data_IF_343305271043
#
_entry.id   IF_343305271043
#
_cell.length_a   1.000
_cell.length_b   1.000
_cell.length_c   1.000
_cell.angle_alpha   90.00
_cell.angle_beta   90.00
_cell.angle_gamma   90.00
#
_symmetry.space_group_name_H-M   'P 1'
#
loop_
_entity.id
_entity.type
_entity.pdbx_description
1 polymer ?
#
# COMPACT_ATOMS: atom_id res chain seq x y z
N UNK A 1 10.57 -7.52 5.42
CA UNK A 1 10.17 -7.05 4.42
C UNK A 1 8.48 -6.48 3.96
N UNK A 2 8.20 -7.26 4.01
CA UNK A 2 6.12 -7.04 3.68
C UNK A 2 5.85 -5.36 4.36
N UNK A 3 6.25 -5.73 5.65
CA UNK A 3 5.74 -4.88 6.71
C UNK A 3 6.72 -3.43 6.72
N UNK A 4 7.83 -3.47 6.30
CA UNK A 4 8.59 -2.13 5.71
C UNK A 4 8.07 -1.55 4.84
N UNK A 5 8.07 -2.09 4.08
CA UNK A 5 7.05 -1.86 2.35
C UNK A 5 5.94 -0.52 2.94
N UNK A 6 4.91 -1.84 3.58
CA UNK A 6 3.54 -0.85 3.89
C UNK A 6 3.67 -0.02 4.66
N UNK A 7 4.18 -0.11 5.70
CA UNK A 7 4.49 1.52 6.36
C UNK A 7 4.99 2.12 5.45
N UNK A 8 6.08 2.32 4.99
CA UNK A 8 6.89 3.14 4.10
C UNK A 8 5.71 3.46 3.17
N UNK A 9 4.55 2.73 2.52
CA UNK A 9 3.60 3.45 1.71
C UNK A 9 2.73 4.24 2.38
N UNK A 10 2.78 3.72 3.19
CA UNK A 10 0.99 4.28 4.64
C UNK A 10 1.85 6.14 5.27
N UNK A 11 3.52 6.27 5.07
CA UNK A 11 4.40 7.47 5.46
C UNK A 11 4.10 8.31 4.54
N UNK A 12 4.14 7.65 3.09
CA UNK A 12 4.27 8.20 1.66
C UNK A 12 3.20 8.94 1.72
N UNK A 13 2.03 8.38 2.14
CA UNK A 13 0.62 8.83 2.00
C UNK A 13 0.46 10.03 2.94
N UNK A 14 0.68 9.49 3.67
CA UNK A 14 0.50 10.61 4.80
C UNK A 14 1.09 12.28 4.81
N UNK A 15 2.58 11.84 4.62
CA UNK A 15 3.27 12.85 3.56
C UNK A 15 2.51 14.07 2.42
N UNK A 16 2.30 13.05 1.62
CA UNK A 16 1.31 13.55 0.42
C UNK A 16 0.09 14.41 1.00
N UNK A 17 -0.40 13.79 1.50
CA UNK A 17 -2.06 14.27 2.46
C UNK A 17 -1.38 15.91 2.69
N UNK A 18 -0.34 15.85 3.43
CA UNK A 18 0.70 16.76 4.54
C UNK A 18 1.01 18.06 3.23
N UNK A 19 1.57 17.43 2.00
CA UNK A 19 2.03 18.52 1.20
C UNK A 19 1.02 19.25 0.45
N UNK A 20 -0.11 18.56 0.15
CA UNK A 20 -1.30 18.88 -0.54
C UNK A 20 -2.04 20.39 0.34
N UNK A 21 -2.67 20.15 1.84
CA UNK A 21 -2.67 20.66 2.48
C UNK A 21 -2.05 21.96 3.07
N UNK A 22 -0.63 22.04 2.30
CA UNK A 22 0.19 23.32 2.32
C UNK A 22 -0.30 24.56 1.55
N UNK A 23 -1.02 23.57 0.18
CA UNK A 23 -1.61 24.46 -1.08
C UNK A 23 -2.72 24.71 -1.05
N UNK A 24 -3.75 23.77 -0.45
CA UNK A 24 -5.07 23.71 -0.09
C UNK A 24 -5.80 23.92 1.49
N UNK A 25 -5.66 25.01 2.03
CA UNK A 25 -6.48 25.00 2.97
C UNK A 25 -7.47 24.04 3.27
N UNK A 26 -8.44 23.81 2.55
CA UNK A 26 -10.01 23.06 2.48
C UNK A 26 -9.25 21.30 2.84
N UNK A 27 -8.88 21.54 2.28
CA UNK A 27 -7.91 19.32 2.39
C UNK A 27 -6.89 19.67 3.95
N UNK A 28 -6.90 20.68 5.23
CA UNK A 28 -6.48 20.19 5.94
C UNK A 28 -7.62 19.16 6.77
N UNK A 29 -6.81 18.53 7.05
CA UNK A 29 -7.71 16.90 7.97
C UNK A 29 -8.55 17.78 9.19
N UNK A 30 -9.61 17.58 9.30
CA UNK A 30 -10.31 17.62 10.60
C UNK A 30 -9.78 17.88 12.09
N UNK A 31 -8.27 18.31 12.29
CA UNK A 31 -7.65 18.70 13.31
C UNK A 31 -6.51 17.43 13.61
N UNK A 32 -6.56 16.19 12.82
CA UNK A 32 -6.26 15.19 13.61
C UNK A 32 -5.03 14.73 12.99
N UNK A 33 -4.18 14.05 13.59
CA UNK A 33 -2.88 14.08 13.72
C UNK A 33 -2.81 12.94 12.69
N UNK A 34 -1.52 12.92 11.78
CA UNK A 34 -1.33 11.70 11.05
C UNK A 34 -1.32 10.46 11.13
N UNK A 35 -1.50 9.61 10.96
CA UNK A 35 -1.04 8.32 11.98
C UNK A 35 -0.95 7.00 11.00
N UNK A 36 -0.66 5.86 11.23
CA UNK A 36 -0.59 4.38 10.80
C UNK A 36 -0.50 3.52 12.03
N UNK A 37 -1.93 2.98 11.94
CA UNK A 37 -2.40 1.90 12.79
C UNK A 37 -2.12 0.65 12.31
N UNK A 38 -1.43 -0.39 12.84
CA UNK A 38 -1.44 -1.69 12.48
C UNK A 38 -2.11 -3.03 13.66
N UNK A 39 -2.62 -3.62 13.25
CA UNK A 39 -3.89 -4.62 14.09
C UNK A 39 -3.58 -5.69 13.31
N UNK A 40 -4.00 -6.89 14.59
CA UNK A 40 -4.26 -7.99 14.42
C UNK A 40 -5.42 -8.57 14.62
N UNK A 41 -5.95 -9.38 13.95
CA UNK A 41 -7.62 -10.34 14.43
C UNK A 41 -6.68 -11.37 14.07
N UNK A 42 -6.72 -12.34 15.24
CA UNK A 42 -6.40 -13.69 15.31
C UNK A 42 -7.61 -15.12 15.18
N UNK A 43 -8.73 -14.11 15.00
CA UNK A 43 -9.79 -14.82 14.39
C UNK A 43 -9.85 -15.21 13.27
N UNK A 44 -9.72 -14.21 12.62
CA UNK A 44 -9.72 -13.84 11.31
C UNK A 44 -8.60 -14.10 10.43
N UNK A 45 -7.31 -14.33 11.27
CA UNK A 45 -6.24 -14.72 10.56
C UNK A 45 -5.31 -13.38 9.37
N UNK A 46 -5.90 -12.32 9.82
CA UNK A 46 -5.90 -11.04 9.38
C UNK A 46 -4.79 -10.18 9.95
N UNK A 47 -4.01 -9.64 9.43
CA UNK A 47 -3.39 -7.94 9.88
C UNK A 47 -3.78 -7.26 8.57
N UNK A 48 -3.81 -5.96 9.28
CA UNK A 48 -4.05 -4.74 9.01
C UNK A 48 -3.29 -3.66 9.37
N UNK A 49 -2.91 -2.65 8.29
CA UNK A 49 -2.55 -1.65 8.56
C UNK A 49 -3.12 -0.43 7.62
N UNK A 50 -3.40 0.66 8.38
CA UNK A 50 -4.25 1.43 8.10
C UNK A 50 -3.39 2.57 8.35
N UNK A 51 -3.57 3.83 7.16
CA UNK A 51 -3.21 4.86 7.93
C UNK A 51 -4.37 6.25 7.08
N UNK A 52 -4.50 7.28 7.70
CA UNK A 52 -5.06 8.53 7.95
C UNK A 52 -4.55 9.59 6.29
N UNK A 53 -3.88 9.29 5.81
CA UNK A 53 -3.12 9.84 4.50
C UNK A 53 -4.29 9.70 3.44
N UNK A 54 -3.41 10.46 1.78
CA UNK A 54 -4.30 11.15 0.71
C UNK A 54 -5.21 10.11 0.39
N UNK A 55 -5.08 8.86 0.84
CA UNK A 55 -5.74 7.58 -0.20
C UNK A 55 -5.67 7.30 -1.24
N UNK A 56 -6.25 6.61 -2.40
CA UNK A 56 -6.45 6.40 -3.68
C UNK A 56 -7.86 6.75 -4.30
N UNK A 57 -7.91 7.52 -5.04
CA UNK A 57 -9.05 7.29 -6.27
C UNK A 57 -9.14 6.56 -7.00
N UNK A 58 -10.51 5.92 -7.61
CA UNK A 58 -10.44 4.64 -8.38
C UNK A 58 -9.64 4.30 -9.46
N UNK A 59 -9.11 5.74 -10.12
CA UNK A 59 -7.94 5.41 -11.22
C UNK A 59 -6.81 5.01 -10.50
N UNK A 60 -6.62 5.74 -10.17
CA UNK A 60 -5.25 5.21 -8.99
C UNK A 60 -4.89 3.99 -8.61
N UNK A 61 -6.40 3.12 -7.91
CA UNK A 61 -6.34 1.80 -7.61
C UNK A 61 -6.06 1.00 -8.51
N UNK A 62 -6.72 1.53 -10.19
CA UNK A 62 -6.68 0.35 -10.99
C UNK A 62 -5.21 0.85 -11.71
N UNK A 63 -4.71 1.71 -11.93
CA UNK A 63 -3.39 2.07 -12.10
C UNK A 63 -1.85 1.12 -11.74
N UNK A 64 -2.29 1.92 -10.28
CA UNK A 64 -1.22 1.61 -9.39
C UNK A 64 -0.74 0.05 -9.22
N UNK A 65 -2.43 -0.75 -8.53
CA UNK A 65 -2.60 -1.72 -8.10
C UNK A 65 -2.76 -3.36 -9.50
N UNK A 66 -3.51 -2.29 -10.07
CA UNK A 66 -4.31 -3.63 -11.50
C UNK A 66 -2.95 -3.50 -12.59
N UNK A 67 -2.12 -2.48 -12.73
CA UNK A 67 -1.06 -2.24 -14.05
C UNK A 67 -0.25 -3.35 -13.28
N UNK A 68 0.35 -3.46 -12.41
CA UNK A 68 1.41 -4.47 -12.14
C UNK A 68 1.12 -5.28 -11.85
N UNK A 69 -0.61 -6.18 -11.22
CA UNK A 69 -0.51 -7.71 -11.51
C UNK A 69 -0.59 -7.72 -12.99
N UNK A 70 -0.53 -7.26 -13.84
CA UNK A 70 -0.78 -7.68 -15.47
C UNK A 70 0.86 -8.05 -15.80
N UNK A 71 2.01 -7.18 -15.46
CA UNK A 71 3.15 -6.72 -15.93
C UNK A 71 4.29 -7.86 -15.23
N UNK A 72 4.29 -9.16 -15.50
CA UNK A 72 5.21 -10.21 -14.78
C UNK A 72 6.01 -10.21 -13.68
N UNK A 73 5.03 -9.47 -12.42
CA UNK A 73 6.02 -8.94 -11.55
C UNK A 73 5.42 -10.57 -10.80
N UNK A 74 4.46 -11.45 -10.86
CA UNK A 74 4.39 -13.13 -10.48
C UNK A 74 5.77 -13.38 -10.55
N UNK A 75 6.61 -13.77 -11.73
CA UNK A 75 7.35 -14.46 -12.15
C UNK A 75 8.21 -13.49 -11.75
N UNK A 76 8.64 -12.29 -11.63
CA UNK A 76 9.74 -11.74 -10.43
C UNK A 76 9.55 -12.13 -8.98
N UNK A 77 8.61 -12.13 -8.71
CA UNK A 77 8.55 -13.16 -7.15
C UNK A 77 8.78 -14.73 -6.95
N UNK A 78 8.51 -15.19 -8.02
CA UNK A 78 8.69 -16.58 -8.48
C UNK A 78 10.50 -16.81 -8.36
N UNK A 79 10.88 -15.78 -9.19
CA UNK A 79 12.52 -15.68 -9.08
C UNK A 79 13.11 -15.57 -8.00
N UNK A 80 12.31 -14.50 -6.89
CA UNK A 80 13.11 -13.87 -6.32
C UNK A 80 12.60 -15.26 -5.03
N UNK A 81 11.61 -15.47 -4.34
CA UNK A 81 11.34 -16.91 -4.01
C UNK A 81 12.19 -18.04 -4.06
N UNK A 82 12.99 -17.92 -5.28
CA UNK A 82 14.06 -19.16 -5.78
C UNK A 82 15.63 -18.45 -5.11
N UNK A 83 15.50 -17.45 -5.15
CA UNK A 83 17.13 -17.22 -5.19
C UNK A 83 17.64 -16.65 -3.71
N UNK A 84 16.92 -16.53 -2.95
CA UNK A 84 17.13 -16.72 -1.42
C UNK A 84 18.07 -15.53 -0.37
N UNK A 85 18.41 -14.29 -1.19
CA UNK A 85 19.48 -13.96 -0.77
C UNK A 85 18.94 -12.49 -0.79
N UNK A 86 19.61 -11.62 0.34
CA UNK A 86 18.80 -10.56 1.07
C UNK A 86 19.26 -9.55 0.58
N UNK A 87 20.25 -9.67 -0.78
CA UNK A 87 20.66 -8.49 -1.37
C UNK A 87 19.32 -7.81 -2.50
N UNK A 88 18.80 -9.04 -2.91
CA UNK A 88 17.15 -8.77 -3.53
C UNK A 88 16.40 -8.11 -3.64
N UNK A 89 15.88 -8.30 -1.89
CA UNK A 89 15.14 -7.57 -1.05
C UNK A 89 14.98 -5.83 -0.87
N UNK A 90 16.13 -5.36 -1.47
CA UNK A 90 16.51 -3.97 -1.30
C UNK A 90 15.84 -3.50 -3.18
N UNK A 91 15.99 -4.27 -4.07
CA UNK A 91 15.49 -4.37 -5.56
C UNK A 91 14.01 -3.86 -5.30
N UNK A 92 13.50 -4.98 -4.73
CA UNK A 92 11.56 -5.07 -4.48
C UNK A 92 11.27 -2.89 -4.17
N UNK A 93 12.29 -2.25 -3.00
CA UNK A 93 11.95 -1.45 -2.78
C UNK A 93 12.45 -0.29 -3.96
N UNK A 94 13.15 -0.38 -5.11
CA UNK A 94 13.88 0.14 -6.01
C UNK A 94 12.60 0.60 -6.98
N UNK A 95 11.96 -1.01 -7.65
CA UNK A 95 10.79 -0.92 -8.61
C UNK A 95 9.52 -0.39 -8.25
N UNK A 96 9.20 -0.14 -7.45
CA UNK A 96 7.83 0.59 -6.69
C UNK A 96 6.70 -0.30 -6.65
N UNK A 97 7.17 -1.83 -6.55
CA UNK A 97 6.94 -3.09 -6.17
C UNK A 97 6.01 -3.43 -4.86
N UNK A 98 6.91 -3.02 -3.86
CA UNK A 98 6.90 -3.05 -2.35
C UNK A 98 5.49 -3.70 -1.98
N UNK A 99 4.38 -2.68 -2.51
CA UNK A 99 3.38 -3.38 -1.93
C UNK A 99 2.90 -4.97 -2.25
N UNK A 100 3.49 -5.73 -3.38
CA UNK A 100 3.47 -7.49 -4.01
C UNK A 100 4.35 -8.11 -2.76
N UNK A 101 4.76 -7.57 -1.96
CA UNK A 101 5.65 -8.26 -1.17
C UNK A 101 5.23 -8.98 -0.01
N UNK A 102 3.33 -8.53 0.49
CA UNK A 102 2.27 -8.49 1.00
C UNK A 102 1.91 -10.21 0.47
N UNK A 103 1.74 -10.38 -1.05
CA UNK A 103 1.68 -11.74 -0.95
C UNK A 103 2.92 -13.19 -0.67
N UNK A 104 4.08 -12.31 -0.48
CA UNK A 104 4.67 -13.49 0.01
C UNK A 104 3.99 -14.10 1.44
N UNK A 105 3.66 -13.62 2.05
CA UNK A 105 2.95 -13.99 3.45
C UNK A 105 1.59 -14.20 3.79
N UNK A 106 0.60 -13.62 2.62
CA UNK A 106 -0.59 -13.55 2.68
C UNK A 106 -1.55 -13.84 1.07
N UNK A 107 -2.61 -15.06 1.26
CA UNK A 107 -3.21 -15.35 0.29
C UNK A 107 -4.21 -14.36 -0.61
N UNK A 108 -4.87 -13.63 0.07
CA UNK A 108 -5.41 -12.67 -0.02
C UNK A 108 -4.99 -11.39 0.61
N UNK A 109 -5.14 -10.28 -0.30
CA UNK A 109 -4.65 -8.72 -0.38
C UNK A 109 -6.13 -8.02 -0.03
N UNK A 110 -6.45 -7.05 0.44
CA UNK A 110 -7.57 -6.37 0.38
C UNK A 110 -6.59 -5.12 0.88
N UNK A 111 -7.37 -3.85 -0.40
CA UNK A 111 -7.04 -2.98 -0.01
C UNK A 111 -8.42 -1.63 -0.10
N UNK A 112 -8.71 -1.04 0.97
CA UNK A 112 -10.05 -0.17 1.15
C UNK A 112 -9.66 1.07 1.17
N UNK A 113 -9.78 1.83 0.33
CA UNK A 113 -8.89 3.37 -0.19
C UNK A 113 -9.91 4.43 -0.07
N UNK A 114 -9.91 5.94 0.62
CA UNK A 114 -11.03 7.04 -0.21
C UNK A 114 -10.16 7.99 -0.05
N UNK A 115 -9.76 8.50 -1.82
CA UNK A 115 -9.32 9.82 -1.54
C UNK A 115 -10.91 11.25 -1.32
N UNK A 116 -10.06 12.23 -0.88
CA UNK A 116 -11.16 13.31 -0.67
C UNK A 116 -12.11 13.43 -2.18
N UNK A 117 -11.56 13.33 -3.61
CA UNK A 117 -11.48 13.64 -4.53
C UNK A 117 -12.92 13.07 -4.99
N UNK A 118 -12.72 11.49 -4.55
CA UNK A 118 -13.93 10.39 -4.94
C UNK A 118 -14.26 9.35 -3.83
N UNK A 119 -15.10 8.47 -4.17
CA UNK A 119 -15.41 7.98 -3.41
C UNK A 119 -15.20 6.90 -2.59
N UNK A 120 -15.17 6.02 -1.75
CA UNK A 120 -14.51 4.78 -0.68
C UNK A 120 -14.80 3.96 -2.11
N UNK A 121 -13.25 3.01 -2.48
CA UNK A 121 -13.62 1.95 -2.73
C UNK A 121 -12.48 0.67 -2.51
N UNK A 122 -12.76 -0.53 -2.59
CA UNK A 122 -12.60 -1.45 -2.25
C UNK A 122 -11.77 -2.06 -3.63
N UNK A 123 -10.38 -2.55 -3.39
CA UNK A 123 -10.33 -3.58 -4.65
C UNK A 123 -9.37 -5.01 -3.55
N UNK A 124 -9.24 -5.53 -4.48
CA UNK A 124 -8.89 -7.33 -3.97
C UNK A 124 -8.13 -8.04 -4.51
N UNK A 125 -7.28 -8.68 -4.60
CA UNK A 125 -6.94 -9.70 -5.10
C UNK A 125 -6.34 -11.15 -4.46
N UNK A 126 -6.37 -12.16 -4.98
CA UNK A 126 -6.23 -13.27 -4.26
C UNK A 126 -4.87 -14.19 -5.19
#
# INVERSE_FOLDING_TARGET
VFLRELISNAADACDRLRYEALQNKELKSDGKPFEIHISIDRDKQTLTIRDNGIGMDKDDLIQNLGTIARSGTAAILENLKQQGNDKDMNLIGQFGVGFYSAFLVADRVVVVSKNNKDDQYIWESV
#
